data_IF_198214477256
#
_entry.id   IF_198214477256
#
_cell.length_a   1.000
_cell.length_b   1.000
_cell.length_c   1.000
_cell.angle_alpha   90.00
_cell.angle_beta   90.00
_cell.angle_gamma   90.00
#
_symmetry.space_group_name_H-M   'P 1'
#
loop_
_entity.id
_entity.type
_entity.pdbx_description
1 polymer ?
#
# COMPACT_ATOMS: atom_id res chain seq x y z
N UNK A 1 2.98 -9.81 -1.25
CA UNK A 1 3.95 -8.54 -0.95
C UNK A 1 3.35 -7.20 -1.52
N UNK A 2 3.61 -5.99 -0.42
CA UNK A 2 3.16 -4.83 -1.11
C UNK A 2 4.35 -3.88 -0.89
N UNK A 3 4.26 -2.85 -2.21
CA UNK A 3 4.90 -2.56 -2.29
C UNK A 3 4.55 -0.79 -2.25
N UNK A 4 5.50 0.17 -1.49
CA UNK A 4 5.14 1.76 -1.09
C UNK A 4 6.52 2.37 -1.95
N UNK A 5 6.21 2.91 -3.12
CA UNK A 5 7.18 3.92 -3.54
C UNK A 5 6.82 5.57 -3.20
N UNK A 6 7.57 6.26 -2.33
CA UNK A 6 8.08 7.55 -1.78
C UNK A 6 8.16 8.11 -3.51
N UNK A 7 7.83 8.23 -4.36
CA UNK A 7 8.30 9.23 -5.68
C UNK A 7 8.95 8.74 -5.91
N UNK A 8 10.00 7.74 -6.24
CA UNK A 8 11.30 7.05 -6.75
C UNK A 8 12.43 7.46 -5.60
N UNK A 9 12.23 8.29 -4.42
CA UNK A 9 13.25 8.77 -3.62
C UNK A 9 13.70 7.72 -2.70
N UNK A 10 12.67 6.94 -2.20
CA UNK A 10 12.91 5.92 -1.30
C UNK A 10 11.63 4.94 -1.72
N UNK A 11 11.41 3.50 -0.93
CA UNK A 11 11.01 2.33 -1.70
C UNK A 11 11.02 1.19 -0.27
N UNK A 12 9.62 1.14 -0.11
CA UNK A 12 9.73 0.19 1.49
C UNK A 12 8.77 -0.85 0.82
N UNK A 13 8.97 -2.49 1.51
CA UNK A 13 8.44 -3.30 0.54
C UNK A 13 7.91 -4.35 1.93
N UNK A 14 6.79 -4.81 1.98
CA UNK A 14 5.99 -5.42 3.10
C UNK A 14 5.88 -6.82 2.41
N UNK A 15 7.13 -7.77 2.62
CA UNK A 15 6.88 -9.19 1.92
C UNK A 15 6.73 -10.27 2.78
N UNK A 16 6.11 -11.21 2.90
CA UNK A 16 6.29 -12.41 3.19
C UNK A 16 7.38 -13.66 2.62
N UNK A 17 8.28 -14.38 3.65
CA UNK A 17 8.68 -15.22 3.18
C UNK A 17 8.49 -16.14 3.12
N UNK A 18 6.94 -16.38 2.94
CA UNK A 18 6.25 -17.73 2.39
C UNK A 18 5.40 -17.51 1.32
N UNK A 19 5.32 -18.17 0.22
CA UNK A 19 4.61 -18.18 -0.73
C UNK A 19 3.00 -18.16 -0.99
N UNK A 20 2.27 -17.95 -1.23
CA UNK A 20 0.41 -17.63 -0.66
C UNK A 20 0.25 -18.77 -1.89
N UNK A 21 -0.49 -20.32 -1.02
CA UNK A 21 -0.46 -21.22 -1.84
C UNK A 21 -1.80 -20.41 -2.62
N UNK A 22 -2.31 -21.43 -3.42
CA UNK A 22 -3.36 -21.37 -4.77
C UNK A 22 -4.52 -21.59 -3.80
N UNK A 23 -5.60 -20.90 -3.81
CA UNK A 23 -7.00 -20.67 -3.62
C UNK A 23 -7.63 -19.07 -3.55
N UNK A 24 -8.94 -19.51 -2.12
CA UNK A 24 -9.49 -18.18 -2.06
C UNK A 24 -8.82 -17.89 -1.02
N UNK A 25 -8.31 -16.37 -0.74
CA UNK A 25 -7.59 -15.94 0.38
C UNK A 25 -8.15 -14.24 0.52
N UNK A 26 -8.13 -13.97 1.78
CA UNK A 26 -8.08 -12.46 2.24
C UNK A 26 -6.78 -12.00 2.31
N UNK A 27 -6.51 -11.16 1.26
CA UNK A 27 -5.49 -10.16 1.75
C UNK A 27 -5.74 -8.66 2.00
N UNK A 28 -4.88 -8.75 3.17
CA UNK A 28 -5.18 -6.85 4.17
C UNK A 28 -3.96 -6.02 4.16
N UNK A 29 -3.86 -4.93 3.52
CA UNK A 29 -2.98 -4.32 4.26
C UNK A 29 -3.58 -3.22 4.97
N UNK A 30 -3.23 -2.78 6.46
CA UNK A 30 -2.96 -2.49 7.12
C UNK A 30 -2.04 -1.20 7.59
N UNK A 31 -2.42 0.53 7.39
CA UNK A 31 -1.45 0.80 7.69
C UNK A 31 -1.65 2.08 8.04
N UNK A 32 -1.04 1.62 9.64
CA UNK A 32 -1.07 2.72 10.57
C UNK A 32 -0.16 3.97 11.00
N UNK A 33 -0.81 5.11 10.59
CA UNK A 33 0.21 6.06 10.71
C UNK A 33 0.84 6.49 11.73
N UNK A 34 1.75 7.23 12.05
CA UNK A 34 2.50 7.71 13.20
C UNK A 34 1.61 9.08 13.71
N UNK A 35 1.02 9.11 13.48
CA UNK A 35 0.36 10.93 13.45
C UNK A 35 1.75 11.69 13.24
N UNK A 36 1.17 13.02 14.01
CA UNK A 36 2.22 14.14 13.67
C UNK A 36 2.43 15.00 12.75
N UNK A 37 1.80 14.97 11.73
CA UNK A 37 1.68 15.83 10.89
C UNK A 37 2.21 15.55 9.09
N UNK A 38 2.40 15.99 8.43
CA UNK A 38 2.90 16.30 6.97
C UNK A 38 4.22 15.31 6.50
N UNK A 39 3.98 14.47 5.87
CA UNK A 39 5.31 13.72 5.71
C UNK A 39 5.57 12.26 6.66
N UNK A 40 4.75 12.13 7.48
CA UNK A 40 4.80 11.35 8.78
C UNK A 40 4.89 10.11 8.62
N UNK A 41 5.34 9.05 8.77
CA UNK A 41 5.36 7.41 8.55
C UNK A 41 4.20 6.53 8.83
N UNK A 42 4.59 5.48 8.86
CA UNK A 42 3.32 4.75 9.78
C UNK A 42 3.77 3.55 9.53
N UNK A 43 3.28 2.47 9.97
CA UNK A 43 3.73 0.95 9.67
C UNK A 43 2.64 0.51 9.11
N UNK A 44 3.29 -0.13 7.98
CA UNK A 44 2.34 -1.04 7.50
C UNK A 44 2.26 -2.87 7.62
N UNK A 45 1.15 -3.11 7.42
CA UNK A 45 1.02 -4.67 8.30
C UNK A 45 0.43 -5.36 7.30
N UNK A 46 1.02 -6.58 6.92
CA UNK A 46 0.17 -7.54 5.76
C UNK A 46 -0.08 -8.59 6.43
N UNK A 47 -1.65 -9.11 6.17
CA UNK A 47 -2.09 -9.97 6.88
C UNK A 47 -2.75 -10.93 5.72
N UNK A 48 -2.55 -12.55 5.72
CA UNK A 48 -3.33 -12.93 5.15
C UNK A 48 -4.46 -13.93 5.92
N UNK A 49 -5.58 -14.37 5.49
CA UNK A 49 -6.63 -15.23 6.05
C UNK A 49 -6.50 -14.30 7.46
N UNK A 50 -6.56 -13.33 7.94
CA UNK A 50 -6.52 -12.57 8.99
C UNK A 50 -5.06 -13.18 9.89
N UNK A 51 -4.17 -13.78 9.48
CA UNK A 51 -2.66 -14.12 9.80
C UNK A 51 -1.83 -12.63 9.61
N UNK A 52 -1.26 -12.44 10.67
CA UNK A 52 -0.05 -11.30 10.22
C UNK A 52 1.37 -12.16 9.89
N UNK A 53 1.45 -11.55 8.56
CA UNK A 53 3.01 -12.41 7.58
C UNK A 53 3.92 -11.64 7.49
N UNK A 54 3.67 -10.20 7.34
CA UNK A 54 4.50 -9.21 7.61
C UNK A 54 4.30 -7.78 7.64
N UNK A 55 5.61 -7.01 8.12
CA UNK A 55 5.01 -5.70 8.66
C UNK A 55 6.32 -5.01 8.95
N UNK A 56 6.36 -3.62 8.48
CA UNK A 56 7.28 -2.45 8.18
C UNK A 56 6.99 -1.17 8.60
N UNK A 57 8.18 -0.48 8.97
CA UNK A 57 7.55 0.90 9.27
C UNK A 57 8.47 1.60 8.24
N UNK A 58 7.55 2.53 7.85
CA UNK A 58 7.82 3.97 6.89
C UNK A 58 7.98 5.20 7.48
N UNK A 59 9.62 5.40 7.58
CA UNK A 59 9.86 6.69 8.21
C UNK A 59 9.16 8.05 8.21
N UNK A 60 8.24 7.78 6.86
CA UNK A 60 8.14 8.83 5.76
C UNK A 60 6.84 8.61 4.64
N UNK A 61 6.08 8.67 4.40
CA UNK A 61 4.94 9.37 3.23
C UNK A 61 5.20 10.30 2.49
N UNK A 62 3.96 10.00 0.90
CA UNK A 62 4.28 11.39 0.22
C UNK A 62 3.23 12.34 1.50
N UNK A 63 3.58 13.25 1.22
CA UNK A 63 3.23 14.81 2.28
C UNK A 63 1.99 15.18 1.68
N UNK A 64 1.60 15.31 0.16
CA UNK A 64 0.52 16.10 -0.26
C UNK A 64 -0.59 15.39 -1.18
N UNK A 65 -0.09 14.74 -2.42
CA UNK A 65 -0.50 14.17 -3.47
C UNK A 65 0.13 12.81 -4.07
N UNK A 66 -0.51 11.99 -4.33
CA UNK A 66 -0.21 11.15 -5.33
C UNK A 66 -0.79 11.21 -6.64
N UNK A 67 -0.36 12.26 -7.58
CA UNK A 67 -0.08 13.12 -8.51
C UNK A 67 -1.46 13.29 -9.25
N UNK A 68 -1.80 13.82 -10.47
CA UNK A 68 -2.77 14.27 -11.15
C UNK A 68 -3.19 13.13 -12.16
N UNK A 69 -2.44 12.41 -12.60
CA UNK A 69 -2.30 11.52 -13.87
C UNK A 69 -1.97 9.77 -13.22
N UNK A 70 -2.37 9.34 -12.09
CA UNK A 70 -2.43 8.07 -11.65
C UNK A 70 -3.62 7.97 -10.72
N UNK A 71 -4.15 6.78 -11.21
CA UNK A 71 -5.51 6.61 -10.59
C UNK A 71 -5.55 5.08 -9.39
N UNK A 72 -6.95 4.92 -9.23
CA UNK A 72 -6.92 3.77 -8.35
C UNK A 72 -7.18 2.84 -9.85
N UNK A 73 -6.21 1.77 -9.93
CA UNK A 73 -6.83 1.02 -10.36
C UNK A 73 -6.85 -0.58 -9.53
N UNK A 74 -7.53 -1.69 -10.18
CA UNK A 74 -8.03 -2.57 -9.49
C UNK A 74 -7.71 -3.88 -10.41
N UNK A 75 -6.92 -4.48 -10.15
CA UNK A 75 -6.58 -5.93 -10.79
C UNK A 75 -6.00 -5.67 -11.98
N UNK A 76 -5.19 -4.54 -12.48
CA UNK A 76 -4.42 -4.31 -12.89
C UNK A 76 -3.43 -3.05 -13.03
N UNK A 77 -2.38 -2.61 -13.22
CA UNK A 77 -1.49 -1.48 -13.19
C UNK A 77 -1.58 -0.34 -14.86
N UNK A 78 -2.44 0.39 -15.23
CA UNK A 78 -1.90 0.93 -16.74
C UNK A 78 -1.29 2.05 -16.14
N UNK A 79 -0.70 2.55 -15.31
CA UNK A 79 0.53 3.47 -15.57
C UNK A 79 1.70 3.03 -15.72
N UNK A 80 2.85 3.85 -14.42
CA UNK A 80 3.59 3.61 -14.21
C UNK A 80 4.09 2.49 -13.61
N UNK A 81 4.68 1.79 -13.27
CA UNK A 81 4.99 0.38 -12.81
C UNK A 81 5.55 1.29 -11.14
N UNK A 82 5.02 0.58 -9.97
CA UNK A 82 5.61 0.85 -8.87
C UNK A 82 6.55 0.46 -8.79
N UNK A 83 7.25 -0.29 -9.29
CA UNK A 83 8.26 -0.88 -9.13
C UNK A 83 8.84 -2.02 -10.37
N UNK A 84 10.41 -2.02 -10.44
CA UNK A 84 10.83 -2.51 -11.56
C UNK A 84 10.39 -3.81 -12.22
N UNK A 85 10.09 -4.82 -10.78
CA UNK A 85 9.78 -6.42 -11.04
C UNK A 85 8.17 -6.80 -12.30
N UNK A 86 7.60 -5.63 -12.59
CA UNK A 86 6.51 -6.23 -13.46
C UNK A 86 6.56 -4.91 -14.65
N UNK A 87 5.80 -5.65 -15.79
CA UNK A 87 5.35 -4.48 -16.77
C UNK A 87 3.74 -4.32 -17.09
N UNK A 88 3.56 -2.88 -17.20
CA UNK A 88 1.73 -2.48 -17.58
C UNK A 88 1.47 -3.49 -18.20
N UNK A 89 0.19 -3.21 -18.48
CA UNK A 89 -0.86 -3.07 -17.34
C UNK A 89 -0.92 -4.76 -16.53
N UNK A 90 0.39 -5.09 -16.70
CA UNK A 90 0.34 -6.73 -15.27
C UNK A 90 -1.29 -7.07 -15.23
N UNK A 91 -1.76 -7.53 -16.01
CA UNK A 91 -3.37 -7.87 -15.26
C UNK A 91 -2.98 -9.30 -14.63
N UNK A 92 -4.06 -8.83 -13.61
CA UNK A 92 -4.31 -9.93 -12.36
C UNK A 92 -5.21 -11.14 -13.04
N UNK A 93 -4.89 -12.68 -13.34
CA UNK A 93 -5.50 -13.64 -14.02
C UNK A 93 -6.40 -14.64 -13.11
N UNK A 94 -6.82 -14.14 -11.81
CA UNK A 94 -7.46 -14.66 -11.12
C UNK A 94 -8.62 -13.99 -11.41
N UNK A 95 -9.78 -14.48 -10.42
CA UNK A 95 -10.96 -13.76 -9.56
C UNK A 95 -10.53 -12.69 -8.67
N UNK A 96 -10.97 -11.24 -8.60
CA UNK A 96 -11.59 -10.99 -6.76
C UNK A 96 -12.42 -10.67 -7.06
N UNK A 97 -13.15 -11.36 -5.83
CA UNK A 97 -14.24 -11.01 -5.37
C UNK A 97 -15.22 -9.75 -4.73
N UNK A 98 -14.19 -9.69 -4.08
CA UNK A 98 -13.98 -8.35 -3.31
C UNK A 98 -12.68 -7.43 -3.23
N UNK A 99 -12.84 -5.76 -3.41
CA UNK A 99 -12.07 -4.89 -3.14
C UNK A 99 -13.30 -4.44 -1.80
N UNK A 100 -12.39 -4.09 -0.38
CA UNK A 100 -12.72 -3.47 0.40
C UNK A 100 -11.56 -2.24 0.58
N UNK A 101 -11.83 -0.76 0.75
CA UNK A 101 -10.92 -0.31 1.38
C UNK A 101 -12.00 0.89 1.82
N UNK A 102 -11.18 0.75 3.77
CA UNK A 102 -11.55 1.60 4.96
C UNK A 102 -10.70 2.86 4.67
N UNK A 103 -11.11 3.22 5.46
CA UNK A 103 -10.31 5.02 5.72
C UNK A 103 -10.86 5.29 7.33
N UNK A 104 -10.55 5.09 7.79
CA UNK A 104 -10.18 5.89 9.51
C UNK A 104 -10.44 7.13 9.70
N UNK A 105 -10.89 7.40 10.97
CA UNK A 105 -11.03 8.90 10.97
C UNK A 105 -9.91 10.00 11.76
N UNK A 106 -8.76 9.85 10.99
CA UNK A 106 -8.03 10.58 11.50
C UNK A 106 -7.70 12.33 10.46
N UNK A 107 -7.91 13.34 11.37
CA UNK A 107 -7.82 14.81 10.98
C UNK A 107 -7.00 15.24 11.48
N UNK A 108 -6.02 15.88 10.69
CA UNK A 108 -4.85 16.49 10.85
C UNK A 108 -5.03 18.04 11.64
N UNK A 109 -4.49 18.55 13.08
CA UNK A 109 -4.59 19.55 13.55
C UNK A 109 -3.86 20.90 12.73
N UNK A 110 -4.59 21.93 12.46
CA UNK A 110 -4.05 23.24 11.77
C UNK A 110 -2.19 23.08 12.67
N UNK A 111 -1.75 23.00 13.76
CA UNK A 111 -0.38 22.67 14.01
C UNK A 111 0.29 22.09 13.17
N UNK A 112 -0.42 20.51 12.66
CA UNK A 112 0.02 19.64 12.13
C UNK A 112 0.33 19.85 10.52
N UNK A 113 -0.15 20.64 9.76
CA UNK A 113 -0.47 21.47 8.37
C UNK A 113 0.76 22.25 8.41
N UNK A 114 1.05 23.12 9.38
CA UNK A 114 2.08 23.75 9.24
C UNK A 114 3.36 23.49 9.21
#
# INVERSE_FOLDING_TARGET
>A
MFHYNLAGVERYEVKSDDELPPGEHVVTVDFNDDGGGVDKGGTATLSVDGQKVASENFPRTIPFRISLDETLDIGEDTGTPVCEDYQVPFEFTGELEKVEITITDHQLTEEQLQ
#
